data_IF_020490860294
#
_entry.id   IF_020490860294
#
_cell.length_a   1.000
_cell.length_b   1.000
_cell.length_c   1.000
_cell.angle_alpha   90.00
_cell.angle_beta   90.00
_cell.angle_gamma   90.00
#
_symmetry.space_group_name_H-M   'P 1'
#
loop_
_entity.id
_entity.type
_entity.pdbx_description
1 polymer ?
#
# COMPACT_ATOMS: atom_id res chain seq x y z
N UNK A 1 9.91 11.09 -65.49
CA UNK A 1 11.28 11.94 -65.29
C UNK A 1 11.03 13.60 -64.75
N UNK A 2 11.49 13.46 -63.34
CA UNK A 2 12.27 13.00 -62.19
C UNK A 2 12.11 13.29 -61.00
N UNK A 3 11.44 12.42 -60.28
CA UNK A 3 12.39 11.86 -59.25
C UNK A 3 12.24 12.91 -58.33
N UNK A 4 11.48 12.46 -56.98
CA UNK A 4 11.85 13.33 -55.95
C UNK A 4 13.46 13.15 -55.13
N UNK A 5 13.84 14.04 -54.26
CA UNK A 5 15.10 13.84 -53.65
C UNK A 5 14.75 14.12 -52.32
N UNK A 6 15.04 12.37 -52.04
CA UNK A 6 14.88 11.90 -50.50
C UNK A 6 16.35 12.76 -49.77
N UNK A 7 16.36 12.38 -48.23
CA UNK A 7 17.55 13.12 -48.04
C UNK A 7 17.78 14.17 -47.32
N UNK A 8 17.55 14.87 -46.30
CA UNK A 8 18.54 14.06 -45.21
C UNK A 8 18.06 14.42 -43.59
N UNK A 9 18.24 13.02 -42.87
CA UNK A 9 18.43 13.05 -41.33
C UNK A 9 18.97 14.14 -40.75
N UNK A 10 18.10 15.02 -39.51
CA UNK A 10 19.66 15.13 -38.22
C UNK A 10 18.47 14.34 -36.99
N UNK A 11 18.76 13.44 -36.90
CA UNK A 11 19.11 12.92 -35.33
C UNK A 11 19.12 14.35 -34.15
N UNK A 12 18.16 14.62 -33.27
CA UNK A 12 18.35 15.06 -32.26
C UNK A 12 18.12 14.23 -31.00
N UNK A 13 19.46 14.11 -30.04
CA UNK A 13 19.04 12.10 -29.28
C UNK A 13 18.84 13.41 -27.92
N UNK A 14 18.59 11.91 -26.95
CA UNK A 14 18.54 11.91 -25.82
C UNK A 14 17.26 12.78 -25.34
N UNK A 15 16.49 11.59 -24.35
CA UNK A 15 16.26 11.18 -23.66
C UNK A 15 15.16 11.19 -22.68
N UNK A 16 14.19 10.59 -22.56
CA UNK A 16 14.40 9.47 -21.35
C UNK A 16 13.41 8.34 -21.42
N UNK A 17 13.70 7.35 -21.71
CA UNK A 17 13.04 5.94 -21.17
C UNK A 17 12.37 5.70 -20.04
N UNK A 18 11.17 5.96 -19.39
CA UNK A 18 9.82 5.26 -18.35
C UNK A 18 9.40 4.71 -18.62
N UNK A 19 9.87 3.00 -19.13
CA UNK A 19 9.09 1.82 -19.30
C UNK A 19 8.51 1.42 -18.11
N UNK A 20 7.09 0.77 -18.07
CA UNK A 20 6.52 0.01 -17.53
C UNK A 20 5.85 0.53 -16.82
N UNK A 21 4.79 0.24 -16.27
CA UNK A 21 3.55 0.41 -15.08
C UNK A 21 2.24 0.16 -15.91
N UNK A 22 1.93 -0.81 -16.52
CA UNK A 22 0.83 -1.41 -17.07
C UNK A 22 0.64 -2.86 -17.33
N UNK A 23 0.34 -3.09 -15.92
CA UNK A 23 -0.11 -4.34 -16.39
C UNK A 23 -1.11 -4.04 -14.30
N UNK A 24 -1.95 -4.28 -14.31
CA UNK A 24 -3.32 -4.70 -13.48
C UNK A 24 -4.61 -4.29 -13.42
N UNK A 25 -5.03 -3.16 -14.15
CA UNK A 25 -6.00 -2.85 -14.45
C UNK A 25 -7.40 -3.79 -14.84
N UNK A 26 -7.11 -5.28 -14.36
CA UNK A 26 -8.39 -5.59 -15.31
C UNK A 26 -8.86 -7.20 -13.89
N UNK A 27 -9.52 -6.81 -12.95
CA UNK A 27 -9.67 -7.87 -11.66
C UNK A 27 -10.75 -7.19 -10.57
N UNK A 28 -10.66 -6.25 -9.68
CA UNK A 28 -10.86 -5.68 -8.47
C UNK A 28 -12.68 -5.05 -9.11
N UNK A 29 -13.21 -5.27 -9.48
CA UNK A 29 -14.76 -4.69 -9.30
C UNK A 29 -15.38 -5.82 -8.86
N UNK A 30 -15.50 -6.20 -7.46
CA UNK A 30 -16.11 -6.97 -6.61
C UNK A 30 -16.80 -6.01 -5.52
N UNK A 31 -18.37 -6.07 -5.53
CA UNK A 31 -19.04 -5.68 -4.79
C UNK A 31 -19.16 -6.05 -3.63
N UNK A 32 -19.05 -4.79 -2.67
CA UNK A 32 -19.28 -4.85 -1.30
C UNK A 32 -20.64 -6.09 -0.82
N UNK A 33 -20.30 -7.17 -0.15
CA UNK A 33 -21.17 -7.97 0.61
C UNK A 33 -20.80 -8.82 1.50
N UNK A 34 -20.73 -9.00 2.79
CA UNK A 34 -20.41 -9.80 3.65
C UNK A 34 -20.67 -11.51 2.93
N UNK A 35 -19.55 -12.23 3.48
CA UNK A 35 -19.00 -13.81 3.42
C UNK A 35 -18.37 -14.60 2.03
N UNK A 36 -17.59 -13.74 2.06
CA UNK A 36 -16.50 -15.25 1.29
C UNK A 36 -15.68 -15.47 1.69
N UNK A 37 -15.02 -17.07 2.32
CA UNK A 37 -13.80 -17.11 2.84
C UNK A 37 -12.63 -16.78 2.24
N UNK A 38 -12.20 -15.60 2.24
CA UNK A 38 -10.64 -15.09 1.71
C UNK A 38 -9.92 -16.39 1.17
N UNK A 39 -9.78 -16.67 -0.38
CA UNK A 39 -8.87 -17.95 -0.64
C UNK A 39 -7.72 -17.39 0.78
N UNK A 40 -6.84 -18.89 0.47
CA UNK A 40 -6.19 -18.94 1.84
C UNK A 40 -5.43 -17.93 2.53
N UNK A 41 -5.99 -17.59 3.15
CA UNK A 41 -5.91 -16.66 4.33
C UNK A 41 -4.36 -17.22 5.13
N UNK A 42 -3.78 -17.94 4.66
CA UNK A 42 -2.32 -18.15 5.29
C UNK A 42 -1.80 -16.85 6.00
N UNK A 43 -1.98 -16.84 7.67
CA UNK A 43 -1.03 -15.65 8.27
C UNK A 43 0.01 -15.43 8.07
N UNK A 44 0.52 -14.23 7.34
CA UNK A 44 2.02 -13.81 7.00
C UNK A 44 2.24 -13.29 8.26
N UNK A 45 3.34 -13.41 8.94
CA UNK A 45 4.41 -12.57 9.55
C UNK A 45 4.41 -11.01 9.08
N UNK A 46 4.62 -10.18 9.94
CA UNK A 46 4.68 -8.68 9.28
C UNK A 46 5.52 -7.92 10.55
N UNK A 47 6.76 -7.52 10.16
CA UNK A 47 7.30 -6.34 11.45
C UNK A 47 6.97 -4.54 10.50
N UNK A 48 6.76 -4.12 11.65
CA UNK A 48 6.40 -2.98 11.03
C UNK A 48 7.12 -1.69 12.26
N UNK A 49 8.31 -0.34 11.93
CA UNK A 49 8.27 0.47 12.15
C UNK A 49 7.21 1.23 12.81
N UNK A 50 6.95 1.41 13.58
CA UNK A 50 5.67 2.82 14.18
C UNK A 50 6.36 3.99 14.52
N UNK A 51 6.55 5.17 14.15
CA UNK A 51 6.78 6.50 14.21
C UNK A 51 5.45 7.74 14.82
N UNK A 52 5.62 7.78 16.60
CA UNK A 52 5.09 8.69 17.36
C UNK A 52 5.81 10.12 17.67
N UNK A 53 5.75 10.79 17.34
CA UNK A 53 6.39 12.01 17.35
C UNK A 53 7.87 11.61 17.54
N UNK A 54 8.55 12.04 18.04
CA UNK A 54 10.07 11.55 18.49
C UNK A 54 10.09 10.22 18.88
N UNK A 55 9.30 9.16 19.44
CA UNK A 55 8.93 8.07 19.66
C UNK A 55 9.01 7.34 18.37
N UNK A 56 9.97 6.04 18.35
CA UNK A 56 10.07 4.83 17.15
C UNK A 56 9.93 3.18 18.16
N UNK A 57 8.61 2.58 17.86
CA UNK A 57 8.63 1.24 18.08
C UNK A 57 8.80 0.15 16.88
N UNK A 58 8.99 -0.96 17.71
CA UNK A 58 8.80 -2.17 16.72
C UNK A 58 7.98 -2.73 16.88
N UNK A 59 7.02 -3.45 15.95
CA UNK A 59 6.05 -4.61 16.18
C UNK A 59 6.15 -5.50 15.16
N UNK A 60 5.98 -6.81 15.57
CA UNK A 60 5.40 -7.84 14.34
C UNK A 60 4.37 -8.20 15.15
N UNK A 61 3.14 -8.36 13.90
CA UNK A 61 1.60 -8.68 13.74
C UNK A 61 1.42 -9.88 12.62
N UNK A 62 0.37 -10.79 12.75
CA UNK A 62 0.15 -11.71 11.86
C UNK A 62 -0.84 -11.11 11.35
N UNK A 63 -1.50 -11.03 9.79
CA UNK A 63 -2.19 -11.32 9.04
C UNK A 63 -3.47 -12.27 9.83
N UNK A 64 -4.40 -11.46 9.51
CA UNK A 64 -4.83 -10.44 9.24
C UNK A 64 -5.05 -9.47 10.34
N UNK A 65 -4.08 -7.89 10.71
CA UNK A 65 -4.32 -7.18 11.21
C UNK A 65 -4.68 -6.10 11.48
N UNK A 66 -5.35 -5.28 12.63
CA UNK A 66 -5.88 -4.30 12.71
C UNK A 66 -5.10 -2.94 12.59
N UNK A 67 -5.26 -1.99 12.20
CA UNK A 67 -4.45 -0.88 12.69
C UNK A 67 -5.55 0.41 13.38
N UNK A 68 -5.14 0.94 13.94
CA UNK A 68 -6.14 2.75 14.75
C UNK A 68 -5.73 2.60 16.02
N UNK A 69 -6.71 3.37 16.79
CA UNK A 69 -6.23 3.64 18.07
C UNK A 69 -6.96 3.30 19.15
N UNK A 70 -8.13 2.28 18.73
CA UNK A 70 -8.74 1.70 20.21
C UNK A 70 -7.73 -0.12 20.54
N UNK A 71 -7.86 -0.14 22.15
CA UNK A 71 -6.77 -0.80 22.73
C UNK A 71 -6.94 -2.47 22.03
N UNK A 72 -8.45 -2.74 21.54
CA UNK A 72 -8.73 -3.64 20.55
C UNK A 72 -7.64 -3.85 19.12
N UNK A 73 -7.09 -3.13 18.98
CA UNK A 73 -6.12 -3.02 17.27
C UNK A 73 -4.74 -3.94 17.77
N UNK A 74 -4.09 -4.91 16.63
CA UNK A 74 -2.93 -5.41 16.77
C UNK A 74 -1.85 -4.27 16.68
N UNK A 75 -2.42 -3.20 15.92
CA UNK A 75 -1.83 -2.37 15.55
C UNK A 75 -2.30 -0.97 16.60
N UNK A 76 -2.05 -1.12 17.53
CA UNK A 76 -2.34 0.34 18.51
C UNK A 76 -1.55 1.76 18.07
N UNK A 77 -2.09 2.52 17.70
CA UNK A 77 -1.97 3.67 17.51
C UNK A 77 -1.89 5.30 18.93
N UNK A 78 -0.90 5.20 19.33
CA UNK A 78 -1.66 6.42 20.18
C UNK A 78 -1.55 8.40 19.91
N UNK A 79 -2.82 8.08 18.99
CA UNK A 79 -2.54 9.33 18.07
C UNK A 79 -4.26 9.36 17.88
N UNK A 80 -4.67 11.03 18.70
CA UNK A 80 -6.20 11.10 18.45
C UNK A 80 -6.75 11.54 16.95
N UNK A 81 -5.67 11.84 16.10
CA UNK A 81 -6.45 11.85 14.36
C UNK A 81 -6.39 10.18 13.59
N UNK A 82 -5.72 9.14 14.87
CA UNK A 82 -6.38 7.82 13.71
C UNK A 82 -7.55 7.52 14.32
N UNK A 83 -8.39 6.91 13.74
CA UNK A 83 -9.51 6.22 13.54
C UNK A 83 -9.56 5.19 14.27
N UNK A 84 -10.41 4.66 15.37
CA UNK A 84 -10.76 3.67 16.58
C UNK A 84 -10.45 2.41 15.70
N UNK A 85 -11.10 2.15 14.50
CA UNK A 85 -10.49 0.86 13.50
C UNK A 85 -10.22 1.84 11.83
N UNK A 86 -8.76 2.33 11.38
CA UNK A 86 -8.63 2.71 10.66
C UNK A 86 -7.68 2.32 9.25
N UNK A 87 -7.42 1.15 9.83
CA UNK A 87 -6.79 0.27 8.96
C UNK A 87 -6.89 -1.28 8.93
N UNK A 88 -6.51 -1.53 7.46
CA UNK A 88 -6.12 -3.24 8.46
C UNK A 88 -5.14 -3.69 7.39
N UNK A 89 -4.16 -4.48 7.94
CA UNK A 89 -3.48 -5.37 6.92
C UNK A 89 -3.94 -6.95 6.52
N UNK A 90 -4.29 -7.06 5.10
CA UNK A 90 -4.31 -8.12 5.00
C UNK A 90 -3.51 -9.12 3.93
N UNK A 91 -3.73 -10.57 4.15
CA UNK A 91 -2.98 -11.30 2.76
C UNK A 91 -3.57 -11.95 2.21
N UNK A 92 -3.08 -12.46 1.01
CA UNK A 92 -3.98 -13.08 -0.12
C UNK A 92 -2.87 -13.71 -0.86
N UNK A 93 -2.92 -14.35 -1.25
CA UNK A 93 -1.47 -15.98 -1.84
C UNK A 93 -0.45 -15.31 -1.40
N UNK A 94 0.14 -14.69 -0.70
CA UNK A 94 1.39 -14.71 0.53
C UNK A 94 1.86 -13.14 0.03
N UNK A 95 0.75 -12.32 -0.45
CA UNK A 95 0.77 -10.33 -0.78
C UNK A 95 0.49 -10.27 0.27
N UNK A 96 0.80 -9.40 0.65
CA UNK A 96 0.37 -8.28 1.49
C UNK A 96 -0.25 -6.99 1.07
N UNK A 97 -1.47 -6.57 1.75
CA UNK A 97 -1.93 -5.87 1.09
C UNK A 97 -2.69 -4.85 2.65
N UNK A 98 -2.99 -3.15 2.20
CA UNK A 98 -3.54 -2.63 2.64
C UNK A 98 -4.57 -2.15 2.69
N UNK A 99 -5.41 -1.57 3.70
CA UNK A 99 -7.03 -1.49 3.32
C UNK A 99 -7.80 -0.20 4.18
N UNK A 100 -7.88 0.99 3.72
CA UNK A 100 -8.72 1.80 4.40
C UNK A 100 -9.76 1.20 5.09
N UNK A 101 -10.47 1.65 6.06
CA UNK A 101 -11.44 1.52 7.05
C UNK A 101 -12.88 2.43 6.93
N UNK A 102 -12.47 3.39 6.14
CA UNK A 102 -13.00 4.71 5.83
C UNK A 102 -12.88 5.03 7.02
N UNK A 103 -11.47 5.36 6.90
CA UNK A 103 -11.09 6.04 8.58
C UNK A 103 -11.42 8.11 8.43
N UNK A 104 -11.15 8.59 8.91
CA UNK A 104 -11.91 9.93 9.45
C UNK A 104 -10.56 10.77 8.28
N UNK A 105 -9.50 10.44 8.86
CA UNK A 105 -8.47 11.49 7.95
C UNK A 105 -7.59 10.90 6.60
N UNK A 106 -8.13 9.37 6.33
CA UNK A 106 -7.74 8.43 5.29
C UNK A 106 -5.95 8.15 5.76
N UNK A 107 -6.24 6.75 5.10
CA UNK A 107 -4.95 6.15 5.07
C UNK A 107 -3.75 6.82 3.57
N UNK A 108 -2.45 7.10 4.11
CA UNK A 108 -1.80 7.41 2.49
C UNK A 108 -0.62 6.36 2.72
N UNK A 109 -0.45 5.69 1.17
CA UNK A 109 0.49 4.98 1.01
C UNK A 109 1.89 5.88 0.83
N UNK A 110 3.08 5.64 0.83
CA UNK A 110 3.96 6.51 0.68
C UNK A 110 3.81 8.53 -0.05
N UNK A 111 3.08 8.79 0.82
CA UNK A 111 2.11 9.70 0.77
C UNK A 111 0.82 9.89 -0.08
N UNK A 112 0.71 9.33 -0.96
CA UNK A 112 -0.25 9.06 -1.62
C UNK A 112 -1.62 8.94 -1.01
N UNK A 113 -2.66 9.15 -1.53
CA UNK A 113 -3.85 8.66 -1.09
C UNK A 113 -4.88 7.12 -2.11
N UNK A 114 -5.35 6.15 -1.70
CA UNK A 114 -5.87 4.95 -2.58
C UNK A 114 -6.78 4.76 -2.50
N UNK A 115 -7.75 4.23 -3.03
CA UNK A 115 -9.10 3.50 -2.92
C UNK A 115 -9.10 1.77 -3.00
N UNK A 116 -9.95 0.99 -2.09
CA UNK A 116 -10.04 -0.25 -2.01
C UNK A 116 -8.85 -0.92 -0.81
N UNK A 117 -8.34 -1.73 -1.68
CA UNK A 117 -7.06 -1.88 -1.19
C UNK A 117 -5.63 -2.33 -1.97
N UNK A 118 -4.23 -1.90 -1.30
CA UNK A 118 -3.26 -2.13 -2.18
C UNK A 118 -2.05 -2.52 -1.62
N UNK A 119 -1.35 -3.20 -2.91
CA UNK A 119 -0.46 -3.97 -2.34
C UNK A 119 0.81 -3.18 -1.20
N UNK A 120 1.31 -3.93 -0.62
CA UNK A 120 2.36 -3.36 -0.13
C UNK A 120 3.58 -4.65 -0.05
N UNK A 121 4.51 -3.01 -0.09
CA UNK A 121 5.93 -3.82 0.13
C UNK A 121 6.86 -3.81 1.21
N UNK A 122 8.04 -4.57 1.86
CA UNK A 122 9.10 -4.22 2.58
C UNK A 122 9.74 -2.41 1.99
N UNK A 123 9.84 -1.53 3.12
CA UNK A 123 10.15 0.41 3.05
C UNK A 123 9.26 0.59 2.73
N UNK A 124 7.82 0.24 2.18
CA UNK A 124 6.71 1.41 1.97
C UNK A 124 6.28 2.04 3.38
N UNK A 125 5.72 2.94 3.52
CA UNK A 125 5.41 3.81 4.11
C UNK A 125 3.90 4.28 4.57
N UNK A 126 3.54 3.84 5.43
CA UNK A 126 2.28 3.79 5.80
C UNK A 126 1.72 5.47 6.72
N UNK A 127 0.76 6.33 6.26
CA UNK A 127 0.43 7.33 7.22
C UNK A 127 -0.53 6.89 7.75
N UNK A 128 -1.32 6.95 8.77
CA UNK A 128 -2.34 7.56 9.23
C UNK A 128 -2.40 8.71 10.41
N UNK A 129 -3.38 9.47 10.62
CA UNK A 129 -3.28 10.48 10.84
C UNK A 129 -2.11 11.33 10.95
N UNK A 130 -1.67 11.27 12.03
CA UNK A 130 0.05 12.12 12.26
C UNK A 130 0.72 11.16 12.09
N UNK A 131 0.65 10.02 12.89
CA UNK A 131 1.37 8.48 12.70
C UNK A 131 1.82 8.01 11.52
N UNK A 132 3.04 7.40 11.32
CA UNK A 132 3.93 6.87 10.21
C UNK A 132 4.17 5.41 10.93
N UNK A 133 3.73 4.46 10.09
CA UNK A 133 4.12 3.13 10.11
C UNK A 133 5.67 2.58 8.56
N UNK A 134 6.32 2.04 9.40
CA UNK A 134 7.00 1.05 7.72
C UNK A 134 7.10 -0.21 8.07
N UNK A 135 6.78 -0.39 6.75
CA UNK A 135 7.11 -2.17 6.55
C UNK A 135 8.42 -2.48 6.46
N UNK A 136 8.77 -3.86 7.73
CA UNK A 136 10.17 -3.75 7.27
C UNK A 136 10.70 -5.63 6.92
N UNK A 137 9.62 -5.98 7.11
CA UNK A 137 9.11 -7.18 6.57
C UNK A 137 8.08 -7.87 6.22
N UNK A 138 8.41 -8.99 5.54
CA UNK A 138 6.79 -9.23 5.33
C UNK A 138 7.00 -11.41 5.20
N UNK A 139 6.34 -12.24 5.89
CA UNK A 139 6.39 -13.65 5.27
C UNK A 139 8.03 -14.20 6.03
N UNK A 140 8.47 -13.59 6.83
CA UNK A 140 9.45 -14.90 7.89
C UNK A 140 9.33 -16.02 8.12
#
# INVERSE_FOLDING_TARGET
MTELHAAWVRLDTLGITAALGVVAAVGFLRRADAREPIGDLTPIPVRVFIFEGADRRELRVLTPALIGRAGSCHVQLQDGDVSRRHARLEAEEGVLYLRDLRSANGTFLNGEAFEGAIELRVGDEIDCGATRLEIVEVGA
#
